data_IF_934972429850
#
_entry.id   IF_934972429850
#
_cell.length_a   1.000
_cell.length_b   1.000
_cell.length_c   1.000
_cell.angle_alpha   90.00
_cell.angle_beta   90.00
_cell.angle_gamma   90.00
#
_symmetry.space_group_name_H-M   'P 1'
#
loop_
_entity.id
_entity.type
_entity.pdbx_description
1 polymer ?
#
# COMPACT_ATOMS: atom_id res chain seq x y z
N UNK A 1 13.25 -7.63 -17.00
CA UNK A 1 14.60 -6.61 -17.27
C UNK A 1 14.22 -6.54 -15.85
N UNK A 2 15.50 -6.21 -14.91
CA UNK A 2 15.59 -6.19 -13.47
C UNK A 2 15.60 -5.10 -12.84
N UNK A 3 14.70 -4.51 -11.95
CA UNK A 3 13.82 -3.57 -11.15
C UNK A 3 14.89 -3.78 -10.20
N UNK A 4 15.71 -2.66 -9.53
CA UNK A 4 16.84 -2.54 -8.77
C UNK A 4 15.77 -2.87 -7.34
N UNK A 5 15.52 -3.77 -6.78
CA UNK A 5 13.70 -4.65 -6.30
C UNK A 5 13.84 -4.32 -5.00
N UNK A 6 14.64 -4.11 -4.07
CA UNK A 6 14.54 -4.15 -2.45
C UNK A 6 14.08 -2.42 -2.17
N UNK A 7 14.87 -1.63 -1.74
CA UNK A 7 14.86 0.11 -1.73
C UNK A 7 13.59 0.51 -2.54
N UNK A 8 13.27 0.28 -3.36
CA UNK A 8 12.10 0.78 -4.36
C UNK A 8 10.75 0.09 -3.50
N UNK A 9 11.02 -1.00 -3.36
CA UNK A 9 9.65 -1.75 -2.97
C UNK A 9 9.34 -1.89 -1.21
N UNK A 10 10.40 -1.34 -0.98
CA UNK A 10 10.74 -0.77 0.42
C UNK A 10 9.67 0.54 0.61
N UNK A 11 9.88 1.41 -0.39
CA UNK A 11 9.12 2.64 -0.07
C UNK A 11 7.43 2.48 -0.26
N UNK A 12 7.66 1.85 -1.67
CA UNK A 12 5.95 1.03 -1.86
C UNK A 12 5.61 0.66 -0.63
N UNK A 13 5.57 0.05 0.22
CA UNK A 13 5.49 -0.94 1.32
C UNK A 13 4.86 0.07 2.59
N UNK A 14 5.87 0.73 2.71
CA UNK A 14 5.95 1.76 3.75
C UNK A 14 4.98 3.16 3.05
N UNK A 15 5.19 3.29 2.19
CA UNK A 15 3.62 4.24 1.39
C UNK A 15 2.33 3.53 2.00
N UNK A 16 2.08 2.19 1.46
CA UNK A 16 0.92 1.77 1.99
C UNK A 16 0.70 1.38 2.69
N UNK A 17 1.44 0.82 3.83
CA UNK A 17 0.89 0.84 5.37
C UNK A 17 0.84 2.10 6.42
N UNK A 18 1.83 3.56 5.74
CA UNK A 18 1.56 4.43 6.45
C UNK A 18 -0.09 4.88 5.98
N UNK A 19 -0.21 4.96 5.11
CA UNK A 19 -2.08 5.13 4.56
C UNK A 19 -2.73 4.44 5.23
N UNK A 20 -2.54 3.37 5.55
CA UNK A 20 -2.87 2.57 6.16
C UNK A 20 -3.07 2.47 7.75
N UNK A 21 -2.61 3.23 8.57
CA UNK A 21 -2.30 4.15 9.88
C UNK A 21 -3.30 4.56 9.82
N UNK A 22 -4.17 5.46 9.50
CA UNK A 22 -5.24 5.99 8.96
C UNK A 22 -6.31 5.65 9.94
N UNK A 23 -5.89 4.08 9.45
CA UNK A 23 -7.52 2.76 10.09
C UNK A 23 -7.08 1.94 10.70
N UNK A 24 -6.51 2.49 12.01
CA UNK A 24 -5.70 1.74 13.31
C UNK A 24 -6.99 1.75 14.18
N UNK A 25 -7.98 2.54 14.21
CA UNK A 25 -9.10 2.68 14.77
C UNK A 25 -10.21 1.66 14.74
N UNK A 26 -10.72 2.20 13.13
CA UNK A 26 -11.73 1.22 12.31
C UNK A 26 -11.07 0.95 11.05
N UNK A 27 -11.75 -0.31 10.64
CA UNK A 27 -11.33 -0.42 9.11
C UNK A 27 -12.14 0.04 8.13
N UNK A 28 -11.40 0.62 7.55
CA UNK A 28 -11.72 1.73 6.37
C UNK A 28 -11.23 1.29 5.43
N UNK A 29 -12.26 1.75 3.88
CA UNK A 29 -11.58 1.70 2.44
C UNK A 29 -10.47 2.86 2.39
N UNK A 30 -9.38 2.32 1.80
CA UNK A 30 -8.15 2.93 1.24
C UNK A 30 -8.11 2.94 -0.29
N UNK A 31 -7.82 4.61 -0.76
CA UNK A 31 -7.89 4.63 -2.29
C UNK A 31 -6.31 4.73 -2.49
N UNK A 32 -5.45 3.85 -3.22
CA UNK A 32 -4.16 4.38 -3.46
C UNK A 32 -4.40 4.80 -4.99
N UNK A 33 -3.93 6.72 -5.14
CA UNK A 33 -4.04 7.28 -6.76
C UNK A 33 -2.40 6.99 -7.17
N UNK A 34 -2.28 7.03 -8.24
CA UNK A 34 -0.82 7.58 -8.82
C UNK A 34 -0.13 8.50 -8.04
N UNK A 35 -1.13 9.62 -7.71
CA UNK A 35 -0.36 11.30 -7.48
C UNK A 35 -0.06 11.06 -5.91
N UNK A 36 -0.48 9.75 -5.26
CA UNK A 36 0.23 9.89 -4.03
C UNK A 36 1.72 9.23 -3.91
N UNK A 37 2.02 8.88 -4.82
CA UNK A 37 3.59 8.68 -4.71
C UNK A 37 4.70 9.23 -5.18
N UNK A 38 4.17 11.03 -5.14
CA UNK A 38 5.41 11.94 -5.15
C UNK A 38 6.76 11.39 -6.41
N UNK A 39 6.55 11.96 -7.26
CA UNK A 39 8.20 11.97 -8.17
C UNK A 39 8.58 10.56 -8.81
N UNK A 40 7.58 9.54 -7.99
CA UNK A 40 7.54 7.84 -8.61
C UNK A 40 6.35 7.53 -9.74
N UNK A 41 6.78 7.52 -10.96
CA UNK A 41 5.93 6.18 -11.69
C UNK A 41 5.85 4.91 -11.49
N UNK A 42 4.84 4.71 -10.76
CA UNK A 42 4.56 3.47 -10.02
C UNK A 42 3.43 2.87 -11.14
N UNK A 43 3.20 1.71 -11.16
CA UNK A 43 2.50 1.28 -12.24
C UNK A 43 1.06 0.21 -11.34
N UNK A 44 -0.35 0.42 -11.65
CA UNK A 44 -1.43 -0.69 -10.79
C UNK A 44 -1.24 -1.64 -10.65
N UNK A 45 -0.14 -2.77 -11.51
CA UNK A 45 0.51 -3.94 -11.44
C UNK A 45 1.30 -3.86 -10.23
N UNK A 46 2.19 -3.30 -9.91
CA UNK A 46 3.28 -2.97 -8.84
C UNK A 46 2.63 -2.54 -7.38
N UNK A 47 1.85 -1.82 -7.26
CA UNK A 47 0.64 -1.39 -6.47
C UNK A 47 0.01 -2.53 -5.82
N UNK A 48 -0.31 -3.37 -6.65
CA UNK A 48 -1.32 -4.76 -6.48
C UNK A 48 -0.09 -5.40 -5.90
N UNK A 49 0.60 -5.75 -6.73
CA UNK A 49 2.05 -6.84 -6.09
C UNK A 49 2.44 -6.32 -4.30
N UNK A 50 2.89 -5.28 -4.54
CA UNK A 50 2.77 -4.77 -3.16
C UNK A 50 2.15 -4.91 -2.06
N UNK A 51 0.66 -4.70 -2.23
CA UNK A 51 -0.40 -4.72 -1.30
C UNK A 51 -0.59 -6.13 -1.32
N UNK A 52 -0.93 -6.90 -1.84
CA UNK A 52 -1.18 -8.63 -1.73
C UNK A 52 0.27 -8.91 -0.60
N UNK A 53 1.55 -8.77 -1.26
CA UNK A 53 2.57 -9.09 -0.20
C UNK A 53 2.10 -8.64 1.18
N UNK A 54 1.67 -7.15 1.65
CA UNK A 54 1.74 -6.91 2.42
C UNK A 54 0.56 -7.70 3.41
N UNK A 55 -0.51 -8.17 3.06
CA UNK A 55 -2.35 -8.71 3.22
C UNK A 55 -1.45 -10.15 3.46
N UNK A 56 -0.66 -10.69 3.00
CA UNK A 56 0.07 -12.83 2.41
C UNK A 56 0.59 -12.15 3.93
N UNK A 57 1.16 -11.32 4.05
CA UNK A 57 2.26 -11.62 5.66
C UNK A 57 1.84 -11.14 7.18
N UNK A 58 0.46 -10.45 6.19
CA UNK A 58 0.01 -10.28 7.72
C UNK A 58 0.17 -9.07 8.35
N UNK A 59 0.44 -8.00 7.43
CA UNK A 59 0.78 -6.37 7.65
C UNK A 59 -0.35 -5.68 7.87
N UNK A 60 -0.73 -5.91 7.03
CA UNK A 60 -2.40 -5.16 6.50
C UNK A 60 -3.61 -6.53 6.47
N UNK A 61 -4.95 -6.21 7.15
CA UNK A 61 -5.78 -6.90 6.66
C UNK A 61 -6.87 -6.16 5.62
N UNK A 62 -7.02 -6.93 4.55
CA UNK A 62 -7.71 -6.01 3.48
C UNK A 62 -8.45 -6.94 2.66
N UNK A 63 -9.45 -6.12 2.01
CA UNK A 63 -9.76 -7.07 0.85
C UNK A 63 -8.83 -6.37 -0.69
N UNK A 64 -8.52 -6.91 -1.31
CA UNK A 64 -7.91 -5.66 -3.03
C UNK A 64 -9.78 -5.78 -3.51
N UNK A 65 -10.02 -4.68 -4.06
CA UNK A 65 -10.99 -4.59 -4.82
C UNK A 65 -10.69 -4.38 -6.12
N UNK A 66 -10.41 -5.18 -7.18
CA UNK A 66 -10.50 -4.67 -8.79
C UNK A 66 -11.19 -4.17 -9.40
N UNK A 67 -11.81 -2.73 -8.85
CA UNK A 67 -12.63 -1.77 -9.33
C UNK A 67 -11.58 -1.44 -10.67
N UNK A 68 -12.42 -1.94 -12.19
CA UNK A 68 -11.80 -1.25 -13.12
C UNK A 68 -12.22 0.09 -13.21
N UNK A 69 -10.78 1.00 -13.47
CA UNK A 69 -11.08 2.23 -14.09
C UNK A 69 -11.71 2.63 -14.97
N UNK A 70 -13.07 2.40 -14.65
CA UNK A 70 -14.32 3.29 -15.42
C UNK A 70 -13.64 4.76 -15.20
N UNK A 71 -12.95 5.26 -16.44
CA UNK A 71 -12.82 6.77 -17.03
C UNK A 71 -12.75 8.03 -16.38
N UNK A 72 -11.81 8.13 -15.72
CA UNK A 72 -11.27 9.57 -15.51
C UNK A 72 -10.47 10.19 -15.23
N UNK A 73 -9.72 10.63 -15.18
CA UNK A 73 -8.04 11.39 -15.11
C UNK A 73 -8.00 11.29 -13.60
N UNK A 74 -8.68 10.58 -12.52
CA UNK A 74 -8.44 10.58 -10.97
C UNK A 74 -8.68 9.10 -10.88
N UNK A 75 -8.63 8.16 -11.60
CA UNK A 75 -9.31 6.88 -10.93
C UNK A 75 -8.10 6.38 -9.81
N UNK A 76 -8.29 5.97 -8.93
CA UNK A 76 -7.76 5.03 -7.93
C UNK A 76 -6.75 3.41 -8.48
N UNK A 77 -5.28 3.65 -8.44
CA UNK A 77 -4.77 2.09 -8.59
C UNK A 77 -5.53 1.09 -8.17
N UNK A 78 -5.27 1.43 -7.23
CA UNK A 78 -6.09 -0.17 -6.06
C UNK A 78 -6.73 0.42 -4.77
N UNK A 79 -8.02 -0.16 -4.65
CA UNK A 79 -8.91 0.19 -3.60
C UNK A 79 -8.56 -1.44 -2.32
N UNK A 80 -8.14 -0.59 -1.43
CA UNK A 80 -8.21 -2.32 -0.22
C UNK A 80 -9.19 -1.31 0.78
N UNK A 81 -10.38 -2.68 0.65
CA UNK A 81 -11.53 -2.40 1.24
C UNK A 81 -11.84 -3.44 2.38
N UNK A 82 -11.78 -2.62 3.65
CA UNK A 82 -11.94 -3.08 4.96
C UNK A 82 -10.57 -3.21 5.09
N UNK A 83 -9.50 -2.28 4.48
CA UNK A 83 -8.40 -1.95 5.23
C UNK A 83 -7.87 -1.68 6.85
N UNK A 84 -7.26 -2.79 7.69
CA UNK A 84 -6.94 -2.36 9.36
C UNK A 84 -5.53 -2.82 9.37
N UNK A 85 -4.88 -1.94 9.59
CA UNK A 85 -3.27 -2.01 10.39
C UNK A 85 -3.34 -3.30 11.31
N UNK A 86 -2.60 -4.01 11.07
CA UNK A 86 -1.94 -4.94 11.98
C UNK A 86 -1.06 -4.57 13.34
N UNK A 87 -0.74 -5.28 14.46
CA UNK A 87 0.60 -5.08 15.37
C UNK A 87 1.69 -5.39 14.69
N UNK A 88 1.55 -6.59 13.25
CA UNK A 88 2.95 -6.79 13.04
C UNK A 88 3.61 -5.24 11.81
N UNK A 89 2.29 -5.18 11.29
CA UNK A 89 2.52 -3.66 10.50
C UNK A 89 2.78 -2.74 10.70
N UNK A 90 2.12 -2.52 11.78
CA UNK A 90 3.08 -1.45 12.91
C UNK A 90 4.61 -1.60 13.18
N UNK A 91 4.72 -2.55 13.56
CA UNK A 91 6.19 -3.10 14.12
C UNK A 91 6.71 -2.83 12.85
N UNK A 92 6.43 -3.29 11.46
CA UNK A 92 7.39 -2.81 10.41
C UNK A 92 7.74 -1.14 10.04
N UNK A 93 6.29 -0.38 10.28
CA UNK A 93 6.21 1.24 10.31
C UNK A 93 7.25 1.56 11.60
N UNK A 94 7.55 1.20 12.72
CA UNK A 94 7.95 1.38 13.42
C UNK A 94 9.32 1.52 13.04
N UNK A 95 9.82 -0.33 13.06
CA UNK A 95 11.08 -0.52 13.03
C UNK A 95 11.84 0.16 11.92
N UNK A 96 11.40 0.43 10.55
CA UNK A 96 12.13 1.06 9.49
C UNK A 96 12.27 2.63 10.28
N UNK A 97 11.37 3.32 10.95
CA UNK A 97 12.01 4.56 11.76
C UNK A 97 12.87 4.62 12.60
N UNK A 98 13.25 3.25 12.87
CA UNK A 98 14.32 3.39 14.21
C UNK A 98 15.79 2.71 14.07
N UNK A 99 16.24 2.80 12.73
CA UNK A 99 17.36 2.47 12.26
C UNK A 99 18.11 4.19 12.03
N UNK A 100 18.54 4.59 12.98
CA UNK A 100 19.58 5.42 12.45
C UNK A 100 20.88 4.83 12.97
#
# INVERSE_FOLDING_TARGET
MSIPTIERRDDIIYFLLNKAKSTEADAQDISYYPQDFEDKVVEQSEVKEHLQYVIDNGYLKGNLSEQPAQSEDEAPLVVCKNAQLTDEGRKVLRTKYFMV
#
